data_IF_483899393537
#
_entry.id   IF_483899393537
#
_cell.length_a   1.000
_cell.length_b   1.000
_cell.length_c   1.000
_cell.angle_alpha   90.00
_cell.angle_beta   90.00
_cell.angle_gamma   90.00
#
_symmetry.space_group_name_H-M   'P 1'
#
loop_
_entity.id
_entity.type
_entity.pdbx_description
1 polymer ?
#
# COMPACT_ATOMS: atom_id res chain seq x y z
N UNK A 1 -44.97 -33.99 15.57
CA UNK A 1 -43.31 -33.28 15.49
C UNK A 1 -42.32 -34.10 16.00
N UNK A 2 -41.29 -35.16 15.39
CA UNK A 2 -40.55 -35.80 15.85
C UNK A 2 -39.18 -34.55 16.11
N UNK A 3 -38.57 -35.36 17.47
CA UNK A 3 -37.35 -34.83 17.96
C UNK A 3 -36.42 -34.31 16.86
N UNK A 4 -36.48 -35.49 16.08
CA UNK A 4 -35.54 -35.69 15.24
C UNK A 4 -35.98 -34.41 13.71
N UNK A 5 -37.41 -34.55 13.54
CA UNK A 5 -37.91 -32.98 12.81
C UNK A 5 -37.45 -31.53 13.02
N UNK A 6 -37.45 -31.44 14.78
CA UNK A 6 -36.43 -30.71 15.44
C UNK A 6 -35.93 -30.07 14.88
N UNK A 7 -34.65 -31.42 15.14
CA UNK A 7 -33.40 -31.31 15.06
C UNK A 7 -32.60 -30.68 13.69
N UNK A 8 -33.27 -31.42 13.00
CA UNK A 8 -32.96 -31.23 10.59
C UNK A 8 -33.75 -29.68 11.06
N UNK A 9 -34.88 -29.39 11.73
CA UNK A 9 -35.09 -27.56 11.44
C UNK A 9 -33.96 -26.38 12.05
N UNK A 10 -33.42 -27.47 13.16
CA UNK A 10 -32.69 -26.28 13.56
C UNK A 10 -31.21 -25.98 12.85
N UNK A 11 -30.87 -27.35 12.09
CA UNK A 11 -29.55 -27.19 11.35
C UNK A 11 -30.08 -26.89 10.30
N UNK A 12 -31.06 -26.67 9.28
CA UNK A 12 -31.40 -26.09 8.45
C UNK A 12 -31.24 -24.81 8.92
N UNK A 13 -31.71 -24.27 10.11
CA UNK A 13 -31.81 -22.99 10.94
C UNK A 13 -30.36 -22.44 10.71
N UNK A 14 -29.35 -23.33 10.78
CA UNK A 14 -28.14 -23.51 11.33
C UNK A 14 -27.01 -23.02 10.06
N UNK A 15 -27.21 -23.37 8.95
CA UNK A 15 -26.62 -23.45 7.43
C UNK A 15 -27.55 -22.34 6.46
N UNK A 16 -28.67 -21.69 6.83
CA UNK A 16 -28.99 -20.58 6.26
C UNK A 16 -28.24 -18.91 7.13
N UNK A 17 -27.82 -19.08 8.58
CA UNK A 17 -26.90 -18.43 8.79
C UNK A 17 -25.39 -18.49 8.26
N UNK A 18 -25.66 -18.97 7.14
CA UNK A 18 -23.91 -18.36 6.39
C UNK A 18 -23.88 -17.19 6.77
N UNK A 19 -22.65 -16.86 7.94
CA UNK A 19 -22.27 -15.79 8.22
C UNK A 19 -21.48 -15.21 6.50
N UNK A 20 -21.96 -14.46 5.91
CA UNK A 20 -21.18 -14.15 4.67
C UNK A 20 -19.71 -13.32 5.21
N UNK A 21 -18.55 -14.86 4.74
CA UNK A 21 -17.79 -13.99 5.65
C UNK A 21 -17.13 -13.06 4.52
N UNK A 22 -16.81 -12.04 5.15
CA UNK A 22 -15.72 -10.97 4.33
C UNK A 22 -14.76 -11.48 3.37
N UNK A 23 -15.08 -11.34 1.87
CA UNK A 23 -13.67 -11.95 1.62
C UNK A 23 -12.66 -11.02 1.43
N UNK A 24 -11.51 -11.60 2.31
CA UNK A 24 -10.28 -10.45 2.70
C UNK A 24 -9.87 -10.20 1.53
N UNK A 25 -9.34 -10.73 0.73
CA UNK A 25 -8.57 -10.15 -0.64
C UNK A 25 -9.13 -9.61 -1.45
N UNK A 26 -10.54 -9.44 -1.39
CA UNK A 26 -11.30 -8.47 -2.27
C UNK A 26 -11.89 -7.24 -1.43
N UNK A 27 -11.19 -7.34 -0.18
CA UNK A 27 -11.55 -6.13 0.79
C UNK A 27 -10.50 -5.28 0.60
N UNK A 28 -8.64 -6.03 0.81
CA UNK A 28 -7.54 -5.64 0.42
C UNK A 28 -7.42 -4.84 -0.50
N UNK A 29 -7.73 -5.71 -1.52
CA UNK A 29 -8.02 -4.76 -3.25
C UNK A 29 -8.60 -3.96 -3.05
N UNK A 30 -9.73 -3.92 -2.67
CA UNK A 30 -10.54 -2.33 -3.12
C UNK A 30 -9.69 -1.06 -2.41
N UNK A 31 -9.42 -1.85 -0.89
CA UNK A 31 -8.60 -0.41 -0.50
C UNK A 31 -6.87 -0.22 -1.05
N UNK A 32 -6.63 -1.10 -1.45
CA UNK A 32 -5.24 -1.03 -2.12
C UNK A 32 -5.78 -0.22 -3.83
N UNK A 33 -6.70 -0.29 -4.44
CA UNK A 33 -7.28 0.45 -5.28
C UNK A 33 -7.18 2.15 -5.05
N UNK A 34 -8.27 2.14 -3.78
CA UNK A 34 -8.96 3.10 -3.29
C UNK A 34 -7.31 4.26 -2.95
N UNK A 35 -6.46 3.89 -2.11
CA UNK A 35 -5.02 4.58 -1.85
C UNK A 35 -4.34 4.50 -3.11
N UNK A 36 -4.26 3.72 -4.18
CA UNK A 36 -3.59 3.99 -5.91
C UNK A 36 -4.21 4.99 -6.06
N UNK A 37 -5.49 5.35 -6.11
CA UNK A 37 -6.52 6.52 -6.45
C UNK A 37 -5.64 7.57 -6.30
N UNK A 38 -5.53 7.51 -5.19
CA UNK A 38 -5.76 9.10 -3.51
C UNK A 38 -3.49 9.25 -4.46
N UNK A 39 -3.04 8.26 -4.36
CA UNK A 39 -2.07 8.76 -4.23
C UNK A 39 -1.62 9.42 -5.59
N UNK A 40 -1.99 8.83 -6.55
CA UNK A 40 -1.69 9.01 -7.86
C UNK A 40 -2.08 10.77 -8.00
N UNK A 41 -3.04 11.30 -7.14
CA UNK A 41 -3.61 12.73 -6.74
C UNK A 41 -2.55 13.13 -6.55
N UNK A 42 -1.67 13.00 -5.24
CA UNK A 42 -0.51 13.93 -5.09
C UNK A 42 0.52 13.56 -5.69
N UNK A 43 0.88 12.64 -6.16
CA UNK A 43 1.75 12.57 -7.32
C UNK A 43 1.82 13.30 -8.55
N UNK A 44 1.04 13.57 -8.78
CA UNK A 44 0.58 14.26 -10.20
C UNK A 44 1.02 16.00 -9.84
N UNK A 45 1.17 16.05 -8.83
CA UNK A 45 1.10 17.55 -8.26
C UNK A 45 2.69 17.90 -7.73
N UNK A 46 3.59 17.27 -8.05
CA UNK A 46 4.92 17.42 -8.31
C UNK A 46 5.43 17.92 -8.35
N UNK A 47 6.43 18.66 -8.34
CA UNK A 47 6.75 20.01 -9.38
C UNK A 47 8.29 19.65 -9.72
N UNK A 48 8.54 19.26 -11.03
CA UNK A 48 9.82 18.81 -11.11
C UNK A 48 11.19 19.58 -11.28
N UNK A 49 10.60 20.74 -10.87
CA UNK A 49 11.81 21.84 -10.98
C UNK A 49 11.99 22.21 -8.86
N UNK A 50 11.75 21.24 -8.24
CA UNK A 50 11.98 21.39 -7.04
C UNK A 50 11.72 20.29 -6.07
N UNK A 51 12.03 19.59 -7.08
CA UNK A 51 12.95 17.28 -6.70
C UNK A 51 13.92 17.32 -6.14
N UNK A 52 15.21 18.33 -5.74
CA UNK A 52 16.00 19.12 -5.27
C UNK A 52 15.77 19.42 -3.75
N UNK A 53 14.80 20.18 -3.51
CA UNK A 53 13.81 20.82 -2.61
C UNK A 53 13.72 20.01 -1.28
N UNK A 54 14.08 20.27 -0.02
CA UNK A 54 13.59 19.65 1.03
C UNK A 54 13.27 20.79 2.25
N UNK A 55 12.02 20.18 2.92
CA UNK A 55 11.77 21.04 4.58
C UNK A 55 12.73 21.67 5.21
N UNK A 56 13.81 20.47 5.19
CA UNK A 56 14.86 20.65 6.18
C UNK A 56 15.78 19.45 6.41
N UNK A 57 17.18 20.18 6.24
CA UNK A 57 18.63 19.06 5.75
C UNK A 57 19.03 17.96 6.35
N UNK A 58 17.56 17.58 7.02
CA UNK A 58 17.56 15.97 7.43
C UNK A 58 16.22 15.13 6.84
N UNK A 59 15.72 15.98 5.97
CA UNK A 59 14.46 15.40 5.75
C UNK A 59 14.79 14.71 4.23
N UNK A 60 14.10 14.13 3.61
CA UNK A 60 13.93 13.53 2.24
C UNK A 60 13.63 14.80 1.20
N UNK A 61 14.79 14.44 0.36
CA UNK A 61 14.65 15.34 -0.90
C UNK A 61 12.93 14.87 -1.55
N UNK A 62 12.20 16.02 -2.12
CA UNK A 62 10.97 15.65 -2.64
C UNK A 62 11.20 14.43 -3.77
N UNK A 63 12.33 14.63 -5.07
CA UNK A 63 11.82 13.34 -5.51
C UNK A 63 12.28 12.48 -5.03
N UNK A 64 13.36 11.74 -3.91
CA UNK A 64 13.45 11.18 -3.10
C UNK A 64 11.96 10.15 -2.62
N UNK A 65 11.68 11.44 -1.75
CA UNK A 65 9.93 11.05 -1.55
C UNK A 65 8.85 10.13 -1.92
N UNK A 66 8.98 11.43 -3.36
CA UNK A 66 8.00 11.13 -4.52
C UNK A 66 7.92 9.73 -4.92
N UNK A 67 9.79 9.63 -5.36
CA UNK A 67 9.56 8.24 -5.81
C UNK A 67 9.67 6.97 -5.25
N UNK A 68 9.76 7.22 -3.73
CA UNK A 68 9.47 6.12 -2.55
C UNK A 68 8.25 6.01 -2.71
N UNK A 69 7.67 6.75 -2.93
CA UNK A 69 5.88 6.81 -2.61
C UNK A 69 5.26 5.60 -3.86
N UNK A 70 5.88 6.19 -4.81
CA UNK A 70 5.59 5.37 -6.13
C UNK A 70 6.08 3.91 -6.27
N UNK A 71 6.85 3.55 -5.44
CA UNK A 71 7.59 2.45 -5.38
C UNK A 71 7.01 1.52 -4.72
N UNK A 72 6.46 1.84 -3.31
CA UNK A 72 5.93 1.23 -2.53
C UNK A 72 4.44 0.29 -2.51
N UNK A 73 3.47 0.38 -3.52
CA UNK A 73 3.06 -0.93 -3.83
C UNK A 73 3.52 -2.02 -4.26
N UNK A 74 4.74 -2.03 -5.25
CA UNK A 74 5.63 -3.05 -5.38
C UNK A 74 6.11 -3.97 -4.31
N UNK A 75 5.89 -3.20 -3.23
CA UNK A 75 6.40 -3.78 -1.90
C UNK A 75 5.25 -5.39 -2.04
N UNK A 76 3.59 -5.15 -2.15
CA UNK A 76 2.87 -5.84 -1.91
C UNK A 76 2.95 -7.30 -3.13
N UNK A 77 3.90 -7.26 -4.06
CA UNK A 77 4.36 -8.09 -5.00
C UNK A 77 5.33 -8.90 -4.37
N UNK A 78 6.21 -7.98 -3.69
CA UNK A 78 7.60 -8.50 -2.73
C UNK A 78 7.05 -9.67 -1.80
N UNK A 79 6.32 -9.02 -1.11
CA UNK A 79 5.55 -10.19 0.20
C UNK A 79 5.06 -11.31 -0.20
N UNK A 80 4.33 -11.21 -1.13
CA UNK A 80 3.95 -12.91 -1.86
C UNK A 80 4.65 -13.32 -2.89
N UNK A 81 5.54 -12.76 -3.40
CA UNK A 81 6.37 -13.99 -4.87
C UNK A 81 8.24 -14.07 -3.92
N UNK A 82 7.97 -13.46 -3.20
CA UNK A 82 9.69 -13.56 -1.66
C UNK A 82 8.72 -14.02 -0.37
N UNK A 83 10.20 -14.56 0.19
CA UNK A 83 9.99 -15.14 1.64
C UNK A 83 11.44 -14.12 2.60
N UNK A 84 11.04 -12.95 1.86
CA UNK A 84 12.39 -12.03 2.42
C UNK A 84 12.79 -11.16 1.59
N UNK A 85 13.81 -9.95 1.97
CA UNK A 85 14.28 -8.83 1.66
C UNK A 85 15.82 -8.78 2.23
N UNK A 86 16.97 -8.95 1.81
CA UNK A 86 18.19 -8.31 2.22
C UNK A 86 18.90 -7.27 1.72
N UNK A 87 18.67 -6.37 2.65
CA UNK A 87 19.60 -5.09 1.88
C UNK A 87 21.06 -5.73 1.56
N UNK A 88 21.74 -6.32 2.25
CA UNK A 88 23.18 -6.54 2.52
C UNK A 88 23.54 -7.46 0.48
N UNK A 89 22.88 -8.36 0.34
CA UNK A 89 22.38 -8.94 -0.91
C UNK A 89 21.99 -8.14 -2.08
N UNK A 90 20.74 -7.42 -1.76
CA UNK A 90 20.17 -6.85 -2.88
C UNK A 90 19.90 -5.63 -2.24
N UNK A 91 21.06 -4.44 -2.38
CA UNK A 91 20.95 -3.02 -2.04
C UNK A 91 20.26 -2.22 -2.77
N UNK A 92 18.86 -1.55 -1.82
CA UNK A 92 18.28 -0.13 -2.20
C UNK A 92 18.93 0.37 -3.74
N UNK A 93 18.08 0.16 -4.63
CA UNK A 93 18.58 1.28 -6.11
C UNK A 93 17.44 2.23 -6.31
N UNK A 94 17.29 3.54 -5.72
CA UNK A 94 16.92 4.48 -6.21
C UNK A 94 16.25 4.17 -7.64
N UNK A 95 14.89 4.18 -8.08
CA UNK A 95 14.32 4.68 -9.68
C UNK A 95 14.76 5.88 -10.53
N UNK A 96 15.27 5.58 -11.29
CA UNK A 96 15.53 7.14 -12.41
C UNK A 96 14.15 7.38 -12.47
N UNK A 97 13.74 8.57 -11.86
CA UNK A 97 12.83 9.49 -12.19
C UNK A 97 13.06 10.80 -12.30
N UNK A 98 12.84 11.25 -13.93
CA UNK A 98 13.37 12.77 -14.68
C UNK A 98 12.29 13.65 -14.38
N UNK A 99 10.92 13.32 -14.76
CA UNK A 99 9.88 14.06 -14.60
C UNK A 99 8.68 13.28 -13.80
N UNK A 100 7.61 14.30 -13.84
CA UNK A 100 6.29 13.81 -12.93
C UNK A 100 5.73 12.42 -13.96
N UNK A 101 5.74 12.37 -15.05
CA UNK A 101 5.56 11.22 -15.96
C UNK A 101 6.01 9.92 -15.43
N UNK A 102 7.24 10.43 -15.55
CA UNK A 102 7.97 8.64 -14.52
C UNK A 102 7.67 8.61 -13.38
N UNK A 103 7.43 9.24 -12.77
CA UNK A 103 6.55 9.24 -11.16
C UNK A 103 5.17 8.17 -11.35
N UNK A 104 4.31 9.05 -12.56
CA UNK A 104 2.99 8.19 -12.60
C UNK A 104 3.46 6.84 -12.92
N UNK A 105 4.08 7.05 -13.97
CA UNK A 105 4.62 5.61 -14.46
C UNK A 105 5.15 4.95 -13.54
N UNK A 106 6.06 5.44 -12.74
CA UNK A 106 6.80 4.08 -11.61
C UNK A 106 5.30 3.57 -10.72
N UNK A 107 4.31 4.17 -10.36
CA UNK A 107 3.08 4.25 -9.76
C UNK A 107 2.50 3.73 -9.62
N UNK A 108 1.78 3.02 -11.17
CA UNK A 108 1.16 2.64 -12.32
C UNK A 108 1.72 1.31 -11.96
N UNK A 109 3.07 1.06 -13.13
CA UNK A 109 3.94 -0.23 -12.64
C UNK A 109 3.78 -1.00 -11.51
N UNK A 110 3.91 0.11 -10.37
CA UNK A 110 4.61 -0.97 -8.84
C UNK A 110 2.47 -1.45 -9.09
N UNK A 111 1.75 -0.54 -8.97
CA UNK A 111 0.85 -0.88 -8.58
C UNK A 111 -0.29 -1.96 -9.73
N UNK A 112 -0.01 -1.82 -10.36
CA UNK A 112 -0.44 -3.31 -11.32
C UNK A 112 0.10 -4.68 -10.68
N UNK A 113 1.46 -4.67 -10.43
CA UNK A 113 2.56 -5.49 -10.10
C UNK A 113 1.51 -5.99 -8.46
N UNK A 114 1.99 -5.43 -7.72
CA UNK A 114 1.26 -5.54 -6.29
C UNK A 114 -0.10 -6.50 -6.30
N UNK A 115 -1.20 -5.66 -7.29
CA UNK A 115 -2.78 -5.73 -7.57
C UNK A 115 -3.14 -7.60 -8.20
N UNK A 116 -1.69 -7.23 -9.03
CA UNK A 116 -1.78 -9.00 -9.50
C UNK A 116 -1.70 -9.94 -8.53
N UNK A 117 -0.71 -9.99 -8.32
CA UNK A 117 -0.01 -10.37 -7.05
C UNK A 117 -1.24 -11.05 -5.74
N UNK A 118 -1.27 -9.94 -5.22
CA UNK A 118 -2.67 -9.74 -4.34
C UNK A 118 -3.98 -10.74 -4.48
N UNK A 119 -4.46 -10.17 -5.70
CA UNK A 119 -5.58 -10.89 -6.37
C UNK A 119 -5.28 -12.55 -6.65
N UNK A 120 -4.15 -12.92 -7.01
CA UNK A 120 -3.39 -14.48 -7.25
C UNK A 120 -3.00 -14.99 -5.73
N UNK A 121 -2.90 -14.44 -4.60
CA UNK A 121 -2.57 -14.64 -3.30
C UNK A 121 -3.91 -15.58 -2.74
N UNK A 122 -3.57 -16.12 -1.60
CA UNK A 122 -4.63 -17.03 -0.81
C UNK A 122 -4.46 -16.35 0.34
N UNK A 123 -5.44 -16.81 1.37
CA UNK A 123 -5.69 -16.45 2.30
C UNK A 123 -4.46 -17.25 3.31
N UNK A 124 -4.05 -18.59 3.14
CA UNK A 124 -3.04 -19.54 3.30
C UNK A 124 -1.79 -19.34 3.30
N UNK A 125 -1.38 -18.13 2.45
CA UNK A 125 -0.32 -17.30 2.03
C UNK A 125 0.27 -16.38 3.49
N UNK A 126 -0.81 -15.53 4.09
CA UNK A 126 -1.17 -14.52 4.98
C UNK A 126 -0.01 -14.89 5.96
N UNK A 127 0.21 -15.88 6.37
CA UNK A 127 0.68 -16.24 7.92
C UNK A 127 1.93 -16.97 7.31
N UNK A 128 2.31 -16.69 5.97
CA UNK A 128 3.82 -17.43 5.85
C UNK A 128 4.74 -16.43 6.57
N UNK A 129 5.58 -17.08 6.83
CA UNK A 129 6.49 -15.49 7.41
C UNK A 129 7.56 -14.93 6.12
N UNK A 130 7.70 -13.75 6.46
CA UNK A 130 8.48 -12.74 5.10
C UNK A 130 10.01 -11.92 6.19
N UNK A 131 10.65 -12.39 6.20
CA UNK A 131 12.27 -11.41 6.89
C UNK A 131 12.79 -10.47 5.85
N UNK A 132 12.77 -9.02 6.86
CA UNK A 132 13.41 -8.15 6.93
C UNK A 132 14.78 -8.16 6.76
N UNK A 133 15.63 -7.91 6.25
CA UNK A 133 17.49 -7.96 6.86
C UNK A 133 18.15 -7.19 6.45
N UNK A 134 19.62 -6.85 6.96
CA UNK A 134 20.57 -6.49 6.09
C UNK A 134 21.66 -7.18 6.80
N UNK A 135 22.17 -8.47 6.37
CA UNK A 135 23.26 -9.35 6.17
C UNK A 135 22.35 -10.47 7.65
N UNK A 136 23.16 -10.44 8.84
CA UNK A 136 23.04 -10.89 10.44
C UNK A 136 21.79 -9.71 11.21
N UNK A 137 21.64 -8.91 10.45
CA UNK A 137 20.56 -8.12 11.23
C UNK A 137 19.25 -8.12 10.60
N UNK A 138 17.88 -9.00 11.91
CA UNK A 138 17.11 -8.81 11.15
C UNK A 138 16.10 -7.22 11.45
N UNK A 139 15.78 -6.83 10.67
CA UNK A 139 15.17 -5.42 10.87
C UNK A 139 13.13 -5.70 11.12
N UNK A 140 13.09 -6.43 10.64
CA UNK A 140 11.82 -7.35 10.86
C UNK A 140 11.43 -8.51 10.54
N UNK A 141 10.63 -9.34 11.16
CA UNK A 141 10.42 -11.00 11.31
C UNK A 141 8.52 -10.31 11.32
N UNK A 142 8.47 -10.67 10.35
CA UNK A 142 6.64 -10.59 9.31
C UNK A 142 6.42 -11.57 9.06
N UNK A 143 5.01 -11.85 8.79
CA UNK A 143 4.24 -12.32 8.65
C UNK A 143 4.33 -11.74 6.98
N UNK A 144 3.71 -12.57 5.89
CA UNK A 144 3.30 -11.88 4.08
C UNK A 144 1.99 -11.08 4.09
N UNK A 145 1.07 -11.24 5.58
CA UNK A 145 0.12 -10.48 5.36
C UNK A 145 0.47 -8.93 6.23
N UNK A 146 1.37 -8.84 7.24
CA UNK A 146 2.11 -7.84 7.84
C UNK A 146 2.87 -7.05 7.22
N UNK A 147 3.54 -7.93 6.30
CA UNK A 147 4.46 -6.85 5.32
C UNK A 147 3.74 -6.20 4.56
N UNK A 148 2.75 -6.73 3.95
CA UNK A 148 2.04 -6.16 3.42
C UNK A 148 0.94 -4.51 4.10
N UNK A 149 0.48 -5.03 4.65
CA UNK A 149 -0.35 -4.16 5.47
C UNK A 149 0.84 -2.93 5.97
N UNK A 150 2.31 -3.28 6.25
CA UNK A 150 2.74 -2.17 6.47
C UNK A 150 3.28 -1.74 5.09
N UNK A 151 3.84 -2.25 3.70
CA UNK A 151 3.24 -1.45 2.45
C UNK A 151 1.83 -0.59 2.68
N UNK A 152 1.33 -0.63 3.19
CA UNK A 152 -0.53 0.24 2.38
C UNK A 152 0.14 1.50 3.66
N UNK A 153 0.47 1.49 4.57
CA UNK A 153 0.49 1.95 5.43
C UNK A 153 1.56 3.13 5.14
N UNK A 154 2.72 2.64 4.96
CA UNK A 154 3.82 3.56 4.61
C UNK A 154 3.33 4.25 3.27
N UNK A 155 2.96 3.83 2.16
CA UNK A 155 2.03 4.74 1.33
C UNK A 155 1.05 5.93 1.92
N UNK A 156 0.48 5.23 3.08
CA UNK A 156 -0.40 6.26 3.98
C UNK A 156 0.34 7.10 4.40
N UNK A 157 1.46 6.99 4.88
CA UNK A 157 2.31 7.86 6.03
C UNK A 157 3.19 9.13 5.16
N UNK A 158 3.72 8.32 3.43
CA UNK A 158 4.66 9.10 3.23
C UNK A 158 3.99 10.02 2.10
N UNK A 159 2.74 9.60 1.59
CA UNK A 159 1.74 10.60 1.28
C UNK A 159 1.27 12.04 2.15
N UNK A 160 0.94 11.21 3.35
CA UNK A 160 0.66 12.38 4.28
C UNK A 160 1.81 13.41 4.52
N UNK A 161 3.13 12.89 4.32
CA UNK A 161 4.04 14.23 4.54
C UNK A 161 4.59 14.30 3.24
N UNK A 162 4.13 14.15 1.84
CA UNK A 162 4.07 14.86 1.11
C UNK A 162 3.21 15.96 0.61
N UNK A 163 1.97 15.56 1.22
CA UNK A 163 1.02 16.95 1.14
C UNK A 163 1.63 18.06 2.20
N UNK A 164 2.33 17.89 3.35
CA UNK A 164 3.19 18.80 4.01
C UNK A 164 4.07 19.33 3.22
N UNK A 165 4.78 18.84 2.25
CA UNK A 165 5.76 19.23 1.52
C UNK A 165 5.29 20.09 0.21
N UNK A 166 4.13 19.92 -0.43
CA UNK A 166 3.10 20.34 -1.39
C UNK A 166 3.09 21.82 -1.02
N UNK A 167 2.12 21.75 0.61
CA UNK A 167 1.62 22.82 0.95
C UNK A 167 2.87 23.86 1.86
N UNK A 168 4.18 23.60 2.04
CA UNK A 168 5.21 24.30 1.95
C UNK A 168 5.53 25.19 0.57
N UNK A 169 5.51 24.22 -0.38
CA UNK A 169 5.57 25.50 -1.47
C UNK A 169 4.25 25.56 -2.07
N UNK A 170 3.67 26.16 -1.37
CA UNK A 170 2.23 26.55 -1.78
C UNK A 170 1.39 26.22 -3.24
N UNK A 171 1.64 24.65 -2.56
CA UNK A 171 0.80 23.97 -4.20
C UNK A 171 -0.50 23.78 -3.48
N UNK A 172 -2.24 23.50 -4.11
CA UNK A 172 -2.78 23.13 -3.40
C UNK A 172 -2.99 21.64 -3.26
N UNK A 173 -3.46 20.88 -2.57
CA UNK A 173 -3.37 19.70 -2.19
C UNK A 173 -5.12 19.00 -2.41
N UNK A 174 -5.33 17.89 -2.51
CA UNK A 174 -6.96 17.29 -2.57
C UNK A 174 -7.15 16.54 -1.12
N UNK A 175 -8.19 16.67 -0.89
CA UNK A 175 -8.69 15.67 -0.16
C UNK A 175 -8.17 14.32 -0.34
N UNK A 176 -7.78 13.74 1.10
CA UNK A 176 -7.98 12.27 0.88
C UNK A 176 -8.64 11.16 1.68
N UNK A 177 -8.96 11.42 3.18
CA UNK A 177 -10.00 10.50 3.61
C UNK A 177 -10.76 11.65 4.43
N UNK A 178 -11.30 13.32 3.53
CA UNK A 178 -11.88 14.20 3.85
C UNK A 178 -11.42 15.14 3.24
N UNK A 179 -12.01 16.11 3.26
CA UNK A 179 -11.98 17.40 2.68
C UNK A 179 -10.43 17.96 2.76
N UNK A 180 -9.81 18.83 1.94
CA UNK A 180 -8.63 19.38 2.50
C UNK A 180 -9.07 20.94 2.58
N UNK A 181 -7.95 21.85 2.85
CA UNK A 181 -8.13 23.51 2.68
C UNK A 181 -8.76 24.03 1.19
N UNK A 182 -8.11 23.08 0.04
CA UNK A 182 -8.19 23.17 -1.13
C UNK A 182 -9.36 22.51 -2.00
N UNK A 183 -9.57 21.57 -1.62
CA UNK A 183 -10.84 20.62 -2.15
C UNK A 183 -12.21 20.30 -0.78
N UNK A 184 -13.20 20.50 -1.24
CA UNK A 184 -14.52 20.59 -0.22
C UNK A 184 -14.84 19.13 -0.72
N UNK A 185 -14.70 18.75 -1.86
CA UNK A 185 -15.49 17.59 -2.21
C UNK A 185 -14.91 15.86 -1.97
N UNK A 186 -15.73 14.95 -1.90
CA UNK A 186 -14.85 13.41 -2.04
C UNK A 186 -15.20 12.98 -3.21
#
# INVERSE_FOLDING_TARGET
MSFADLLLMELQGIEKFKLKHMDIIKALLKEFESEFITTKKFLALVPTDQFDWAPHGKSMKLKSLASHIAELPEWVNLAFTTDGLDFETAPYQEKKVESNDDLLKLLEESYEKGRSELAQSSVEDFDKQWILRNGEHILGDLTKYEMMRMSFSQIIHHRAQLGVYLRLLNIPIPGSYGPSADEQGF
#
